data_IF_026908424474
#
_entry.id   IF_026908424474
#
_cell.length_a   1.000
_cell.length_b   1.000
_cell.length_c   1.000
_cell.angle_alpha   90.00
_cell.angle_beta   90.00
_cell.angle_gamma   90.00
#
_symmetry.space_group_name_H-M   'P 1'
#
loop_
_entity.id
_entity.type
_entity.pdbx_description
1 polymer ?
#
# COMPACT_ATOMS: atom_id res chain seq x y z
N UNK A 1 39.53 -44.87 -51.31
CA UNK A 1 39.15 -44.96 -50.07
C UNK A 1 38.20 -44.56 -49.48
N UNK A 2 37.27 -43.90 -49.95
CA UNK A 2 36.14 -42.39 -49.50
C UNK A 2 35.67 -42.69 -47.84
N UNK A 3 36.42 -41.93 -47.05
CA UNK A 3 35.74 -42.03 -45.40
C UNK A 3 34.39 -41.76 -45.84
N UNK A 4 33.19 -42.11 -45.86
CA UNK A 4 31.91 -41.52 -45.41
C UNK A 4 31.92 -41.15 -43.78
N UNK A 5 32.23 -40.32 -43.71
CA UNK A 5 31.72 -39.52 -42.49
C UNK A 5 30.33 -39.22 -42.43
N UNK A 6 29.32 -40.32 -41.37
CA UNK A 6 27.91 -40.12 -41.20
C UNK A 6 27.71 -38.85 -40.33
N UNK A 7 27.85 -37.64 -40.61
CA UNK A 7 26.58 -36.84 -40.10
C UNK A 7 25.69 -37.41 -39.09
N UNK A 8 25.75 -37.76 -37.74
CA UNK A 8 24.95 -37.82 -37.16
C UNK A 8 24.30 -35.97 -36.62
N UNK A 9 22.78 -36.35 -37.43
CA UNK A 9 22.02 -35.35 -36.70
C UNK A 9 21.60 -35.15 -35.37
N UNK A 10 22.13 -34.82 -34.50
CA UNK A 10 21.64 -34.50 -32.91
C UNK A 10 20.39 -33.96 -33.24
N UNK A 11 19.73 -34.86 -32.53
CA UNK A 11 17.98 -34.14 -32.35
C UNK A 11 18.27 -32.88 -31.40
N UNK A 12 18.46 -31.74 -31.81
CA UNK A 12 18.47 -30.63 -31.22
C UNK A 12 16.56 -30.42 -30.69
N UNK A 13 16.90 -30.78 -29.31
CA UNK A 13 15.53 -30.56 -28.03
C UNK A 13 15.25 -29.02 -28.06
N UNK A 14 15.06 -28.26 -28.91
CA UNK A 14 14.76 -26.88 -29.06
C UNK A 14 13.54 -26.45 -28.58
N UNK A 15 13.00 -25.58 -28.24
CA UNK A 15 11.39 -24.86 -28.19
C UNK A 15 11.18 -24.55 -29.20
N UNK A 16 9.87 -25.08 -29.18
CA UNK A 16 9.37 -24.97 -30.77
C UNK A 16 9.00 -23.30 -31.10
N UNK A 17 8.87 -22.43 -32.09
CA UNK A 17 8.21 -21.10 -32.09
C UNK A 17 7.28 -20.86 -31.82
N UNK A 18 6.11 -21.79 -32.65
CA UNK A 18 5.13 -22.00 -32.34
C UNK A 18 4.84 -22.27 -30.40
N UNK A 19 5.26 -23.26 -29.78
CA UNK A 19 4.85 -23.20 -28.20
C UNK A 19 5.11 -21.89 -27.87
N UNK A 20 6.09 -21.02 -28.15
CA UNK A 20 5.97 -20.25 -27.51
C UNK A 20 5.07 -19.20 -27.59
N UNK A 21 4.84 -18.85 -28.96
CA UNK A 21 3.69 -18.09 -29.07
C UNK A 21 2.37 -18.38 -28.62
N UNK A 22 1.91 -19.40 -28.82
CA UNK A 22 0.53 -19.83 -27.36
C UNK A 22 0.71 -19.26 -26.53
N UNK A 23 2.27 -19.46 -25.77
CA UNK A 23 2.44 -19.21 -24.26
C UNK A 23 2.29 -17.40 -24.00
N UNK A 24 2.92 -16.68 -24.86
CA UNK A 24 2.60 -15.50 -24.93
C UNK A 24 1.42 -14.75 -25.38
N UNK A 25 0.56 -15.34 -26.28
CA UNK A 25 -0.88 -15.36 -26.21
C UNK A 25 -1.66 -15.12 -24.72
N UNK A 26 -1.57 -16.48 -24.67
CA UNK A 26 -2.58 -16.59 -23.48
C UNK A 26 -2.08 -15.51 -21.95
N UNK A 27 -0.32 -15.30 -21.87
CA UNK A 27 -0.45 -14.58 -20.99
C UNK A 27 -0.35 -12.88 -21.27
N UNK A 28 -0.76 -12.62 -22.40
CA UNK A 28 -1.20 -11.59 -22.96
C UNK A 28 -2.53 -11.08 -22.12
N UNK A 29 -3.26 -12.03 -22.54
CA UNK A 29 -4.70 -11.92 -22.16
C UNK A 29 -4.95 -11.62 -21.12
N UNK A 30 -3.64 -12.65 -19.59
CA UNK A 30 -4.35 -12.71 -18.35
C UNK A 30 -3.41 -11.47 -17.51
N UNK A 31 -3.12 -10.96 -18.11
CA UNK A 31 -1.72 -9.87 -17.87
C UNK A 31 -3.43 -8.46 -17.95
N UNK A 32 -3.66 -8.29 -19.42
CA UNK A 32 -4.54 -7.47 -19.47
C UNK A 32 -5.57 -7.21 -18.17
N UNK A 33 -6.22 -8.53 -18.20
CA UNK A 33 -7.34 -8.70 -17.14
C UNK A 33 -6.33 -8.34 -15.36
N UNK A 34 -5.35 -8.43 -15.17
CA UNK A 34 -5.03 -8.29 -14.23
C UNK A 34 -4.31 -7.11 -13.27
N UNK A 35 -3.46 -6.72 -14.53
CA UNK A 35 -3.05 -5.26 -14.38
C UNK A 35 -3.69 -4.20 -13.45
N UNK A 36 -5.19 -3.92 -14.39
CA UNK A 36 -6.13 -2.75 -13.61
C UNK A 36 -6.02 -3.47 -12.24
N UNK A 37 -7.01 -4.43 -11.65
CA UNK A 37 -7.32 -5.00 -11.14
C UNK A 37 -6.21 -4.74 -9.30
N UNK A 38 -5.10 -5.42 -10.10
CA UNK A 38 -4.09 -5.49 -9.37
C UNK A 38 -3.45 -3.63 -8.30
N UNK A 39 -3.58 -3.04 -9.44
CA UNK A 39 -3.50 -1.45 -8.95
C UNK A 39 -4.11 -1.13 -8.37
N UNK A 40 -5.55 -1.40 -8.22
CA UNK A 40 -6.92 -0.97 -7.11
C UNK A 40 -6.71 -1.57 -6.02
N UNK A 41 -6.01 -2.91 -5.79
CA UNK A 41 -5.65 -3.40 -4.83
C UNK A 41 -4.63 -3.28 -4.27
N UNK A 42 -3.53 -3.01 -5.00
CA UNK A 42 -2.16 -2.17 -4.54
C UNK A 42 -2.45 -0.26 -3.47
N UNK A 43 -3.24 0.08 -4.27
CA UNK A 43 -3.69 1.52 -3.76
C UNK A 43 -4.60 1.29 -2.66
N UNK A 44 -5.91 0.20 -2.59
CA UNK A 44 -6.22 -0.01 -1.22
C UNK A 44 -5.82 -0.46 -0.18
N UNK A 45 -4.81 -1.15 -0.45
CA UNK A 45 -3.34 -1.46 0.58
C UNK A 45 -2.91 -0.92 1.31
N UNK A 46 -2.09 0.77 0.77
CA UNK A 46 -1.54 1.42 1.01
C UNK A 46 -2.21 2.57 1.53
N UNK A 47 -3.65 2.62 1.50
CA UNK A 47 -4.79 3.58 1.89
C UNK A 47 -4.92 2.79 3.49
N UNK A 48 -5.01 1.30 3.42
CA UNK A 48 -5.50 0.90 4.70
C UNK A 48 -4.54 1.06 5.91
N UNK A 49 -3.05 0.66 5.20
CA UNK A 49 -1.75 1.09 5.74
C UNK A 49 -1.60 2.32 6.67
N UNK A 50 -2.05 3.11 6.04
CA UNK A 50 -1.72 4.77 6.44
C UNK A 50 -3.08 4.81 7.12
N UNK A 51 -4.15 4.04 7.07
CA UNK A 51 -5.73 4.10 8.16
C UNK A 51 -4.78 3.23 9.36
N UNK A 52 -3.91 2.65 9.16
CA UNK A 52 -3.74 1.89 10.60
C UNK A 52 -2.94 2.84 11.50
N UNK A 53 -1.71 3.11 11.09
CA UNK A 53 -0.74 4.33 11.41
C UNK A 53 -1.68 5.68 11.62
N UNK A 54 -2.48 5.88 11.20
CA UNK A 54 -3.28 7.09 11.69
C UNK A 54 -4.28 6.29 12.78
N UNK A 55 -5.01 5.48 12.98
CA UNK A 55 -5.29 4.77 13.87
C UNK A 55 -4.80 4.52 15.07
N UNK A 56 -3.48 4.33 15.00
CA UNK A 56 -2.34 4.15 16.06
C UNK A 56 -2.72 5.38 17.22
N UNK A 57 -1.73 6.11 16.22
CA UNK A 57 -1.68 7.68 16.91
C UNK A 57 -2.96 8.40 17.05
N UNK A 58 -4.10 8.37 16.36
CA UNK A 58 -5.36 8.68 16.78
C UNK A 58 -5.45 8.32 18.42
N UNK A 59 -5.37 7.17 18.96
CA UNK A 59 -5.26 6.22 20.23
C UNK A 59 -4.43 6.84 21.03
N UNK A 60 -3.53 7.41 20.63
CA UNK A 60 -2.61 7.74 21.45
C UNK A 60 -2.93 9.31 21.81
N UNK A 61 -2.75 10.25 20.42
CA UNK A 61 -3.63 11.22 21.11
C UNK A 61 -4.94 11.30 22.37
N UNK A 62 -6.06 10.59 21.82
CA UNK A 62 -7.18 10.37 22.69
C UNK A 62 -6.48 10.04 24.05
N UNK A 63 -5.87 9.17 24.24
CA UNK A 63 -5.25 8.97 25.48
C UNK A 63 -4.96 9.60 26.36
N UNK A 64 -4.32 10.57 25.36
CA UNK A 64 -3.22 11.63 26.20
C UNK A 64 -3.83 12.68 26.55
N UNK A 65 -4.88 13.44 25.91
CA UNK A 65 -5.90 14.50 26.06
C UNK A 65 -6.76 14.05 26.88
N UNK A 66 -7.02 13.20 27.54
CA UNK A 66 -7.83 12.43 28.51
C UNK A 66 -7.17 11.71 29.99
N UNK A 67 -6.23 12.23 29.74
CA UNK A 67 -4.73 12.00 30.69
C UNK A 67 -5.01 13.81 31.42
N UNK A 68 -5.19 13.82 32.84
CA UNK A 68 -5.04 14.77 33.32
C UNK A 68 -3.42 15.50 33.67
N UNK A 69 -2.72 14.81 33.23
CA UNK A 69 -1.05 14.79 33.59
C UNK A 69 -0.58 15.88 32.59
N UNK A 70 0.00 16.68 32.59
CA UNK A 70 0.09 17.70 31.65
C UNK A 70 1.83 17.37 31.03
N UNK A 71 2.28 16.53 31.43
CA UNK A 71 3.71 15.79 31.30
C UNK A 71 3.95 15.19 29.75
N UNK A 72 2.48 15.04 29.50
CA UNK A 72 2.72 13.96 28.26
C UNK A 72 1.62 14.53 27.15
N UNK A 73 2.75 15.24 26.24
CA UNK A 73 1.99 16.41 25.06
C UNK A 73 2.18 14.98 23.41
N UNK A 74 0.87 14.87 22.89
CA UNK A 74 0.95 14.09 21.40
C UNK A 74 2.23 14.17 21.08
N UNK A 75 2.86 13.50 20.17
CA UNK A 75 3.73 13.61 19.89
C UNK A 75 4.08 13.69 18.22
N UNK A 76 4.53 14.28 16.90
CA UNK A 76 4.10 13.44 15.48
C UNK A 76 4.53 12.05 15.82
N UNK A 77 4.09 11.54 14.66
CA UNK A 77 4.22 9.61 14.85
C UNK A 77 5.49 10.30 13.57
N UNK A 78 6.41 9.08 13.59
CA UNK A 78 7.07 8.45 12.58
C UNK A 78 6.67 8.20 11.28
N UNK A 79 6.16 8.85 10.02
CA UNK A 79 5.87 8.19 8.85
C UNK A 79 5.72 7.18 8.58
N UNK A 80 5.79 5.79 8.12
CA UNK A 80 5.89 5.15 6.99
C UNK A 80 5.48 4.57 5.84
N UNK A 81 3.71 4.81 6.07
CA UNK A 81 2.60 4.37 4.98
C UNK A 81 2.10 5.58 4.80
N UNK A 82 1.78 6.88 5.62
CA UNK A 82 1.55 8.28 5.12
C UNK A 82 2.09 8.96 4.77
N UNK A 83 1.92 9.96 4.10
CA UNK A 83 2.67 10.74 3.43
C UNK A 83 3.00 12.22 4.17
N UNK A 84 1.68 12.30 4.98
CA UNK A 84 1.64 13.29 6.46
C UNK A 84 0.23 13.13 7.01
N UNK A 85 0.82 13.31 8.26
CA UNK A 85 -0.84 13.58 9.42
C UNK A 85 -0.37 14.57 10.10
N UNK A 86 -1.64 15.10 10.81
CA UNK A 86 -1.97 16.10 11.48
C UNK A 86 -1.02 16.05 12.76
N UNK A 87 -0.46 17.22 13.05
CA UNK A 87 0.10 17.24 14.11
C UNK A 87 -0.49 18.03 15.24
N UNK A 88 -1.02 16.87 16.41
CA UNK A 88 -1.36 17.21 17.72
C UNK A 88 -1.13 17.83 18.80
N UNK A 89 0.95 18.19 18.51
CA UNK A 89 0.96 18.81 19.33
C UNK A 89 0.69 19.82 19.97
N UNK A 90 0.05 19.49 21.14
CA UNK A 90 -0.17 21.15 22.05
C UNK A 90 -1.96 21.43 21.88
N UNK A 91 -2.39 20.43 21.21
CA UNK A 91 -4.13 20.10 21.13
C UNK A 91 -4.75 20.05 22.65
N UNK A 92 -5.85 20.18 22.70
CA UNK A 92 -6.50 20.25 24.28
C UNK A 92 -8.37 20.09 23.60
N UNK A 93 -8.76 19.68 24.47
CA UNK A 93 -10.36 19.19 24.73
C UNK A 93 -11.04 19.91 24.19
N UNK A 94 -10.69 21.01 23.52
CA UNK A 94 -11.36 22.00 23.07
C UNK A 94 -10.99 22.47 21.45
N UNK A 95 -9.96 22.02 20.87
CA UNK A 95 -9.35 22.51 19.55
C UNK A 95 -9.96 21.10 18.47
N UNK A 96 -10.19 21.57 17.13
CA UNK A 96 -10.08 20.88 16.01
C UNK A 96 -9.44 19.00 15.82
N UNK A 97 -10.26 18.46 17.05
CA UNK A 97 -10.08 17.25 17.19
C UNK A 97 -9.98 15.96 15.85
N UNK A 98 -9.98 16.57 14.79
CA UNK A 98 -9.69 15.26 13.72
C UNK A 98 -8.35 15.36 13.24
N UNK A 99 -7.60 14.37 13.21
CA UNK A 99 -6.64 13.91 12.87
C UNK A 99 -6.74 13.41 11.25
N UNK A 100 -6.28 14.29 10.55
CA UNK A 100 -6.23 14.05 9.09
C UNK A 100 -5.20 13.13 7.98
N UNK A 101 -5.12 12.26 7.88
CA UNK A 101 -3.73 11.39 7.41
C UNK A 101 -4.04 11.45 5.41
N UNK A 102 -2.64 11.77 4.88
CA UNK A 102 -3.12 11.22 3.70
C UNK A 102 -1.62 10.14 3.19
N UNK A 103 -2.41 9.19 2.55
CA UNK A 103 -1.55 8.20 2.47
C UNK A 103 -0.74 8.10 1.18
N UNK A 104 0.27 8.00 1.22
CA UNK A 104 2.00 7.66 0.16
C UNK A 104 1.17 7.77 -0.88
N UNK A 105 1.65 8.53 -1.86
CA UNK A 105 1.28 8.05 -3.44
C UNK A 105 2.03 6.75 -4.11
N UNK A 106 0.97 5.98 -4.93
CA UNK A 106 -0.17 6.72 -5.86
C UNK A 106 -1.61 6.42 -4.82
N UNK A 107 -1.83 5.49 -3.98
CA UNK A 107 -2.87 6.05 -3.41
C UNK A 107 -3.75 7.25 -2.83
N UNK A 108 -3.35 8.37 -2.45
CA UNK A 108 -3.25 10.09 -1.97
C UNK A 108 -4.76 9.80 -1.29
N UNK A 109 -4.72 8.48 -0.94
CA UNK A 109 -6.14 8.07 -0.05
C UNK A 109 -6.30 9.40 1.22
N UNK A 110 -7.35 9.67 1.42
CA UNK A 110 -7.60 10.93 2.81
C UNK A 110 -8.08 9.78 3.83
N UNK A 111 -7.61 10.05 4.97
CA UNK A 111 -7.77 9.03 6.40
C UNK A 111 -8.08 10.50 7.37
N UNK A 112 -9.60 10.21 7.63
CA UNK A 112 -9.99 11.23 8.93
C UNK A 112 -10.10 10.03 10.37
N UNK A 113 -9.56 10.72 11.45
CA UNK A 113 -9.73 9.89 12.77
C UNK A 113 -10.70 11.08 13.56
N UNK A 114 -11.94 10.79 13.80
CA UNK A 114 -12.18 11.62 15.00
C UNK A 114 -12.29 11.48 15.98
N UNK A 115 -11.39 12.23 17.08
CA UNK A 115 -10.77 11.69 18.21
C UNK A 115 -12.35 11.95 19.02
N UNK A 116 -12.66 12.90 19.67
CA UNK A 116 -13.70 13.12 20.47
C UNK A 116 -14.81 12.07 20.57
N UNK A 117 -14.92 10.90 19.63
CA UNK A 117 -16.07 10.50 19.35
C UNK A 117 -15.24 9.15 19.77
N UNK A 118 -13.47 8.76 20.06
CA UNK A 118 -13.57 7.76 20.84
C UNK A 118 -12.47 6.82 19.38
N UNK A 119 -11.96 7.90 18.61
CA UNK A 119 -11.04 7.63 17.48
C UNK A 119 -11.68 6.50 16.30
N UNK A 120 -13.00 6.60 15.89
CA UNK A 120 -13.57 6.47 14.52
C UNK A 120 -12.56 7.20 13.49
N UNK A 121 -11.77 5.66 12.45
CA UNK A 121 -11.09 6.72 11.55
C UNK A 121 -11.79 5.99 10.45
N UNK A 122 -11.92 6.53 9.24
CA UNK A 122 -12.52 6.24 8.24
C UNK A 122 -11.88 6.77 6.86
N UNK A 123 -11.62 6.01 6.12
CA UNK A 123 -10.79 6.52 4.69
C UNK A 123 -12.21 7.14 3.56
N UNK A 124 -11.98 8.65 3.25
CA UNK A 124 -12.35 9.27 2.69
C UNK A 124 -12.35 8.96 1.54
N UNK A 125 -13.11 9.59 0.35
CA UNK A 125 -13.09 9.52 -1.05
C UNK A 125 -12.15 10.20 -1.51
#
# INVERSE_FOLDING_TARGET
MILLSKRQFSVQSGFTLIELMMVIAIVGVLAAIAIPSYQVYSNNARANACLSEAKSYGNEVFVLLNDEDSASIPKTPVLSSCQSITDATGWTLETWQKIEAIAKAPSNARIECDIPNGTPCKILP
#
